data_IF_650299298398
#
_entry.id   IF_650299298398
#
_cell.length_a   1.000
_cell.length_b   1.000
_cell.length_c   1.000
_cell.angle_alpha   90.00
_cell.angle_beta   90.00
_cell.angle_gamma   90.00
#
_symmetry.space_group_name_H-M   'P 1'
#
loop_
_entity.id
_entity.type
_entity.pdbx_description
1 polymer ?
#
# COMPACT_ATOMS: atom_id res chain seq x y z
N UNK A 1 10.07 5.95 25.90
CA UNK A 1 11.70 5.28 25.60
C UNK A 1 10.98 3.89 25.12
N UNK A 2 10.79 3.96 23.05
CA UNK A 2 11.30 3.17 22.47
C UNK A 2 12.25 2.01 22.36
N UNK A 3 11.51 0.71 22.34
CA UNK A 3 13.11 -0.53 22.55
C UNK A 3 13.64 0.18 21.56
N UNK A 4 15.02 0.03 21.90
CA UNK A 4 16.06 0.54 20.75
C UNK A 4 16.25 -0.87 19.56
N UNK A 5 16.13 -0.05 18.49
CA UNK A 5 16.13 -1.18 17.14
C UNK A 5 17.06 -0.86 16.01
N UNK A 6 17.93 -2.15 15.84
CA UNK A 6 18.73 -2.61 15.47
C UNK A 6 18.95 -2.39 13.72
N UNK A 7 19.68 -1.21 12.73
CA UNK A 7 19.99 -1.01 13.33
C UNK A 7 19.46 0.40 13.01
N UNK A 8 20.05 1.66 13.79
CA UNK A 8 19.33 3.01 14.43
C UNK A 8 19.53 3.18 12.30
N UNK A 9 18.30 4.12 12.15
CA UNK A 9 18.25 4.80 10.81
C UNK A 9 19.39 6.11 10.92
N UNK A 10 20.39 5.70 9.96
CA UNK A 10 20.87 6.44 9.39
C UNK A 10 21.20 7.64 8.33
N UNK A 11 21.92 8.91 8.76
CA UNK A 11 22.02 9.42 7.32
C UNK A 11 20.36 9.51 6.58
N UNK A 12 20.17 9.61 5.72
CA UNK A 12 18.70 9.89 5.26
C UNK A 12 17.72 9.59 5.29
N UNK A 13 17.72 7.96 6.09
CA UNK A 13 17.15 7.62 6.57
C UNK A 13 16.42 7.68 8.01
N UNK A 14 17.07 8.30 9.02
CA UNK A 14 17.16 9.26 10.16
C UNK A 14 16.87 10.22 9.83
N UNK A 15 16.58 11.03 8.62
CA UNK A 15 16.02 12.58 8.42
C UNK A 15 14.19 12.14 8.59
N UNK A 16 14.23 11.38 7.46
CA UNK A 16 12.78 10.61 6.80
C UNK A 16 12.04 10.81 8.13
N UNK A 17 12.51 9.72 8.68
CA UNK A 17 11.77 9.03 9.84
C UNK A 17 11.40 10.10 10.86
N UNK A 18 12.69 11.15 11.37
CA UNK A 18 11.97 12.36 12.28
C UNK A 18 11.18 13.49 11.40
N UNK A 19 10.98 13.24 10.28
CA UNK A 19 10.22 13.88 9.50
C UNK A 19 8.99 13.67 9.40
N UNK A 20 8.61 12.57 9.17
CA UNK A 20 7.43 11.56 9.34
C UNK A 20 6.72 11.74 10.84
N UNK A 21 7.80 11.33 11.59
CA UNK A 21 7.45 11.26 13.14
C UNK A 21 6.66 12.77 13.53
N UNK A 22 7.43 13.72 13.16
CA UNK A 22 6.74 15.40 13.32
C UNK A 22 5.45 15.63 12.31
N UNK A 23 5.05 14.92 11.37
CA UNK A 23 4.04 15.13 10.47
C UNK A 23 3.24 14.33 11.45
N UNK A 24 3.27 13.24 11.26
CA UNK A 24 2.53 12.48 12.20
C UNK A 24 2.22 12.58 13.33
N UNK A 25 2.85 13.35 14.35
CA UNK A 25 1.98 13.99 15.47
C UNK A 25 1.46 15.09 15.30
N UNK A 26 1.62 15.83 14.45
CA UNK A 26 0.95 16.95 14.18
C UNK A 26 -0.77 16.48 12.97
N UNK A 27 -0.78 15.67 12.08
CA UNK A 27 -1.51 15.43 11.34
C UNK A 27 -2.59 13.87 11.34
N UNK A 28 -2.01 13.40 12.30
CA UNK A 28 -2.75 11.83 12.21
C UNK A 28 -2.82 11.06 13.73
N UNK A 29 -2.11 11.20 14.73
CA UNK A 29 -2.13 10.85 15.89
C UNK A 29 -3.16 11.29 16.76
N UNK A 30 -3.17 12.82 16.82
CA UNK A 30 -4.49 13.18 17.31
C UNK A 30 -5.83 12.77 17.04
N UNK A 31 -5.69 12.17 15.81
CA UNK A 31 -7.07 12.19 15.17
C UNK A 31 -7.71 10.76 15.08
N UNK A 32 -5.93 9.69 15.32
CA UNK A 32 -6.17 8.43 14.70
C UNK A 32 -7.87 7.56 15.02
N UNK A 33 -8.40 7.79 16.17
CA UNK A 33 -9.26 7.26 16.73
C UNK A 33 -10.64 7.51 16.14
N UNK A 34 -10.69 8.76 15.98
CA UNK A 34 -11.90 9.84 15.70
C UNK A 34 -11.94 9.40 14.15
N UNK A 35 -10.97 9.64 13.40
CA UNK A 35 -10.90 9.25 11.91
C UNK A 35 -11.33 7.51 11.72
N UNK A 36 -11.07 6.69 12.01
CA UNK A 36 -11.56 5.60 12.15
C UNK A 36 -12.53 5.04 12.45
N UNK A 37 -13.62 5.84 14.09
CA UNK A 37 -15.12 5.72 14.23
C UNK A 37 -15.75 6.32 13.29
N UNK A 38 -15.09 7.37 12.59
CA UNK A 38 -15.95 8.25 11.61
C UNK A 38 -15.85 7.81 10.11
N UNK A 39 -15.19 6.49 10.17
CA UNK A 39 -14.28 6.44 8.51
C UNK A 39 -14.18 7.52 7.73
N UNK A 40 -13.56 8.47 9.11
CA UNK A 40 -13.00 9.63 7.50
C UNK A 40 -11.79 9.73 7.13
N UNK A 41 -12.02 10.10 5.90
CA UNK A 41 -10.33 10.19 5.19
C UNK A 41 -9.82 11.69 5.07
N UNK A 42 -8.31 11.83 5.76
CA UNK A 42 -7.97 13.18 5.46
C UNK A 42 -7.05 13.41 4.37
N UNK A 43 -7.58 13.94 3.77
CA UNK A 43 -7.04 14.45 2.09
C UNK A 43 -6.09 15.74 2.58
N UNK A 44 -5.95 16.39 3.47
CA UNK A 44 -5.15 17.22 4.12
C UNK A 44 -3.96 16.79 4.65
N UNK A 45 -4.43 15.81 5.61
CA UNK A 45 -2.96 15.05 6.04
C UNK A 45 -2.21 14.52 4.69
N UNK A 46 -2.63 13.77 3.71
CA UNK A 46 -1.94 13.20 2.59
C UNK A 46 -1.22 14.42 2.05
N UNK A 47 -1.58 15.47 2.55
CA UNK A 47 -0.93 16.76 1.43
C UNK A 47 0.19 17.48 2.19
N UNK A 48 -0.33 17.45 3.47
CA UNK A 48 0.97 18.06 4.59
C UNK A 48 2.18 16.51 4.06
N UNK A 49 1.49 15.75 4.18
CA UNK A 49 3.02 15.01 3.72
C UNK A 49 3.78 14.84 2.62
N UNK A 50 2.52 15.12 1.51
CA UNK A 50 2.77 14.78 -0.10
C UNK A 50 4.12 16.38 -0.03
N UNK A 51 3.58 17.45 0.37
CA UNK A 51 4.01 18.73 0.33
C UNK A 51 5.82 18.54 1.01
N UNK A 52 6.03 17.55 1.57
CA UNK A 52 7.25 17.27 2.11
C UNK A 52 7.97 16.32 1.62
N UNK A 53 7.57 15.96 -0.08
CA UNK A 53 8.02 15.11 -0.76
C UNK A 53 7.70 13.59 0.03
N UNK A 54 7.04 13.34 0.68
CA UNK A 54 6.97 11.97 1.61
C UNK A 54 6.23 11.20 0.83
N UNK A 55 5.33 11.67 -0.52
CA UNK A 55 4.20 10.58 -1.16
C UNK A 55 4.97 10.43 -2.31
N UNK A 56 6.10 10.70 -2.13
CA UNK A 56 7.22 10.61 -3.70
C UNK A 56 8.61 10.04 -3.55
N UNK A 57 8.96 9.35 -2.35
CA UNK A 57 10.27 9.34 -1.54
C UNK A 57 11.42 9.00 -2.90
N UNK A 58 10.93 8.09 -3.62
CA UNK A 58 12.24 7.33 -4.39
C UNK A 58 11.57 7.65 -6.07
N UNK A 59 10.64 8.46 -6.18
CA UNK A 59 10.49 9.18 -7.00
C UNK A 59 12.02 10.30 -7.81
N UNK A 60 11.74 10.09 -9.22
CA UNK A 60 13.29 10.77 -9.50
C UNK A 60 12.45 12.67 -9.60
N UNK A 61 14.09 12.91 -9.26
CA UNK A 61 14.04 14.88 -8.97
C UNK A 61 13.54 15.62 -9.96
N UNK A 62 13.81 14.99 -11.62
CA UNK A 62 13.21 15.56 -12.66
C UNK A 62 11.29 15.44 -12.69
N UNK A 63 10.78 14.48 -11.73
CA UNK A 63 9.46 14.80 -12.04
C UNK A 63 8.81 15.39 -10.72
N UNK A 64 9.75 15.75 -9.72
CA UNK A 64 9.48 16.40 -8.86
C UNK A 64 9.30 15.59 -6.88
N UNK A 65 9.87 14.30 -7.57
CA UNK A 65 10.12 13.48 -5.65
C UNK A 65 11.43 13.95 -5.43
N UNK A 66 11.32 12.93 -4.44
CA UNK A 66 13.15 13.02 -3.50
C UNK A 66 14.24 12.29 -4.36
N UNK A 67 13.84 11.43 -5.15
CA UNK A 67 14.82 10.72 -5.82
C UNK A 67 15.92 9.80 -4.54
N UNK A 68 15.33 9.60 -3.37
CA UNK A 68 16.03 8.58 -2.39
C UNK A 68 15.84 7.17 -2.72
N UNK A 69 16.95 6.67 -1.73
CA UNK A 69 16.99 4.99 -1.88
C UNK A 69 15.30 4.54 -1.32
N UNK A 70 15.26 3.41 -2.10
CA UNK A 70 14.22 2.40 -1.44
C UNK A 70 14.27 2.29 0.30
N UNK A 71 14.99 2.29 0.59
CA UNK A 71 15.16 2.34 2.04
C UNK A 71 14.45 3.50 2.92
N UNK A 72 14.62 4.70 2.69
CA UNK A 72 13.87 5.78 3.01
C UNK A 72 12.79 5.96 2.50
N UNK A 73 11.86 5.16 1.85
CA UNK A 73 10.75 4.87 1.12
C UNK A 73 10.58 3.98 2.15
N UNK A 74 10.59 3.04 2.35
CA UNK A 74 9.82 1.92 3.67
C UNK A 74 9.87 2.49 4.63
N UNK A 75 11.12 2.95 4.99
CA UNK A 75 11.40 3.84 6.37
C UNK A 75 9.75 4.66 6.77
N UNK A 76 9.61 5.37 5.86
CA UNK A 76 8.79 6.70 5.46
C UNK A 76 7.32 5.96 5.86
N UNK A 77 7.35 4.87 5.24
CA UNK A 77 5.77 3.88 5.40
C UNK A 77 5.79 3.30 6.49
N UNK A 78 6.83 2.45 7.25
CA UNK A 78 6.84 1.78 8.69
C UNK A 78 6.07 3.35 9.68
N UNK A 79 6.60 3.88 9.24
CA UNK A 79 6.51 5.31 10.33
C UNK A 79 5.13 5.73 10.02
N UNK A 80 4.89 6.06 9.10
CA UNK A 80 3.75 6.93 8.93
C UNK A 80 2.63 5.39 9.41
N UNK A 81 2.35 4.25 8.89
CA UNK A 81 1.90 3.27 9.44
C UNK A 81 1.65 3.02 11.25
N UNK A 82 3.30 3.59 11.66
CA UNK A 82 2.79 3.25 13.48
C UNK A 82 2.09 4.75 13.86
N UNK A 83 1.52 5.72 12.92
CA UNK A 83 0.46 6.57 13.59
C UNK A 83 -0.71 6.16 12.62
N UNK A 84 -1.08 5.91 11.72
CA UNK A 84 -1.77 5.57 10.78
C UNK A 84 -1.70 4.85 9.69
N UNK A 85 -1.89 2.82 9.79
CA UNK A 85 -2.27 2.48 8.63
C UNK A 85 -3.01 3.02 7.62
N UNK A 86 -4.45 3.30 7.60
CA UNK A 86 -4.94 4.05 6.93
C UNK A 86 -3.76 5.32 5.80
N UNK A 87 -3.55 6.00 6.29
CA UNK A 87 -2.92 6.88 5.53
C UNK A 87 -1.08 6.17 4.71
N UNK A 88 -0.93 5.60 5.62
CA UNK A 88 0.51 4.72 5.16
C UNK A 88 -0.01 3.91 3.79
N UNK A 89 -1.37 3.35 4.04
CA UNK A 89 -1.56 2.79 2.51
C UNK A 89 -1.92 3.42 1.92
N UNK A 90 -2.91 5.01 2.10
CA UNK A 90 -2.90 5.84 1.15
C UNK A 90 -2.28 5.95 0.22
N UNK A 91 -0.70 6.19 0.97
CA UNK A 91 0.97 7.18 -0.01
C UNK A 91 1.04 5.83 -0.59
N UNK A 92 0.77 4.53 0.11
CA UNK A 92 1.54 3.58 -0.93
C UNK A 92 0.74 3.64 -2.19
N UNK A 93 -0.69 3.30 -2.22
CA UNK A 93 -1.02 3.42 -3.31
C UNK A 93 -1.08 4.36 -4.02
N UNK A 94 -0.66 5.86 -3.82
CA UNK A 94 -0.26 6.76 -4.44
C UNK A 94 1.17 6.52 -5.21
N UNK A 95 2.12 5.87 -4.91
CA UNK A 95 2.99 5.47 -5.68
C UNK A 95 3.13 4.49 -6.87
N UNK A 96 1.68 3.86 -6.75
CA UNK A 96 1.66 2.50 -7.96
C UNK A 96 1.56 3.09 -9.16
N UNK A 97 0.59 4.11 -9.00
CA UNK A 97 0.58 4.69 -10.66
C UNK A 97 2.10 5.87 -11.02
N UNK A 98 2.76 5.93 -10.09
CA UNK A 98 4.20 6.93 -10.59
C UNK A 98 5.05 5.91 -10.83
N UNK A 99 4.76 4.78 -10.43
CA UNK A 99 5.94 3.80 -10.95
C UNK A 99 5.73 3.10 -12.28
N UNK A 100 4.22 2.84 -12.10
CA UNK A 100 3.57 2.59 -13.51
C UNK A 100 4.16 3.26 -14.58
N UNK A 101 3.85 4.87 -14.25
CA UNK A 101 4.45 5.59 -15.30
C UNK A 101 5.70 5.77 -15.44
N UNK A 102 6.67 6.27 -14.56
CA UNK A 102 8.32 5.98 -14.71
C UNK A 102 8.45 4.59 -15.92
N UNK A 103 7.86 3.37 -15.85
CA UNK A 103 8.55 2.56 -16.07
C UNK A 103 7.82 1.85 -17.74
N UNK A 104 6.69 2.75 -17.89
CA UNK A 104 6.06 2.26 -18.75
C UNK A 104 5.31 3.71 -19.88
N UNK A 105 5.42 4.82 -19.46
CA UNK A 105 4.55 5.67 -20.07
C UNK A 105 5.66 6.60 -20.40
N UNK A 106 4.82 7.33 -21.76
CA UNK A 106 6.13 7.87 -22.37
C UNK A 106 6.14 9.38 -21.82
N UNK A 107 7.22 10.47 -22.12
CA UNK A 107 7.52 11.49 -21.72
C UNK A 107 6.75 12.68 -21.26
N UNK A 108 5.64 12.87 -21.85
CA UNK A 108 4.71 13.57 -21.75
C UNK A 108 4.06 13.23 -20.94
N UNK A 109 3.44 12.04 -21.31
CA UNK A 109 2.63 11.31 -19.52
C UNK A 109 3.44 11.64 -18.49
N UNK A 110 4.54 11.29 -18.12
CA UNK A 110 5.23 11.33 -17.03
C UNK A 110 5.27 13.25 -16.69
N UNK A 111 5.48 13.91 -17.41
CA UNK A 111 5.66 14.84 -17.52
C UNK A 111 4.45 16.03 -16.88
N UNK A 112 3.05 15.13 -17.74
CA UNK A 112 1.66 15.43 -17.14
C UNK A 112 1.37 14.71 -15.60
N UNK A 113 1.52 13.39 -15.52
CA UNK A 113 1.02 13.09 -14.32
C UNK A 113 1.61 12.85 -12.91
N UNK A 114 2.91 12.43 -13.27
CA UNK A 114 3.79 12.34 -12.22
C UNK A 114 3.88 13.41 -10.93
N UNK A 115 4.28 14.74 -11.39
CA UNK A 115 4.43 15.42 -10.30
C UNK A 115 3.05 15.98 -9.57
N UNK A 116 2.15 16.45 -10.46
CA UNK A 116 1.08 16.01 -9.36
C UNK A 116 0.29 15.38 -8.49
N UNK A 117 1.59 14.19 -8.30
CA UNK A 117 1.10 13.10 -7.72
C UNK A 117 2.20 13.31 -6.40
N UNK A 118 2.89 13.54 -6.70
CA UNK A 118 4.15 14.15 -5.69
C UNK A 118 4.29 15.28 -4.40
N UNK A 119 3.35 16.58 -5.34
CA UNK A 119 3.30 17.61 -4.42
C UNK A 119 2.09 17.94 -3.76
N UNK A 120 1.48 16.60 -4.11
CA UNK A 120 0.35 16.28 -3.40
C UNK A 120 -1.26 16.94 -3.86
N UNK A 121 -0.96 17.64 -4.97
CA UNK A 121 -1.93 18.26 -5.92
C UNK A 121 -2.76 17.02 -6.46
N UNK A 122 -2.37 16.32 -6.87
CA UNK A 122 -3.25 14.97 -6.90
C UNK A 122 -3.17 13.75 -6.20
N UNK A 123 -4.22 12.68 -6.22
CA UNK A 123 -3.84 11.39 -5.24
C UNK A 123 -3.94 10.44 -6.47
N UNK A 124 -3.09 9.48 -6.07
CA UNK A 124 -3.15 8.21 -7.33
C UNK A 124 -4.02 6.96 -7.16
N UNK A 125 -4.68 6.15 -7.65
CA UNK A 125 -5.17 5.17 -7.00
C UNK A 125 -4.99 3.85 -8.66
N UNK A 126 -5.40 2.78 -7.63
CA UNK A 126 -4.75 1.56 -8.78
C UNK A 126 -6.20 0.66 -8.52
N UNK A 127 -6.39 0.15 -9.99
CA UNK A 127 -7.46 -0.41 -10.28
C UNK A 127 -7.62 -1.28 -11.03
N UNK A 128 -7.39 -2.47 -10.76
CA UNK A 128 -6.74 -4.01 -11.45
C UNK A 128 -8.50 -4.64 -10.95
N UNK A 129 -8.91 -5.02 -9.94
CA UNK A 129 -9.66 -6.08 -9.39
C UNK A 129 -11.08 -5.75 -9.86
N UNK A 130 -11.87 -6.66 -10.07
CA UNK A 130 -13.35 -6.57 -10.50
C UNK A 130 -14.22 -7.52 -9.65
N UNK A 131 -15.48 -7.87 -9.44
CA UNK A 131 -16.15 -8.67 -8.55
C UNK A 131 -15.73 -10.12 -8.47
N UNK A 132 -15.80 -10.64 -10.23
CA UNK A 132 -15.50 -11.96 -10.61
C UNK A 132 -14.08 -11.84 -10.82
N UNK A 133 -12.92 -10.97 -10.87
CA UNK A 133 -11.35 -11.46 -10.83
C UNK A 133 -10.81 -10.56 -9.40
N UNK A 134 -10.29 -11.17 -8.38
CA UNK A 134 -9.15 -10.80 -7.56
C UNK A 134 -7.80 -11.41 -7.81
N UNK A 135 -7.69 -12.91 -7.16
CA UNK A 135 -6.08 -13.37 -7.58
C UNK A 135 -6.29 -13.87 -8.87
N UNK A 136 -7.36 -14.53 -9.82
CA UNK A 136 -7.24 -14.42 -11.29
C UNK A 136 -7.75 -13.07 -12.14
N UNK A 137 -6.40 -12.13 -11.62
CA UNK A 137 -6.79 -10.91 -12.01
C UNK A 137 -6.19 -10.52 -13.79
N UNK A 138 -6.15 -11.68 -14.49
CA UNK A 138 -6.00 -11.84 -16.22
C UNK A 138 -7.60 -12.08 -16.60
N UNK A 139 -8.42 -12.60 -15.52
CA UNK A 139 -9.56 -12.77 -15.97
C UNK A 139 -10.92 -11.62 -15.97
N UNK A 140 -9.98 -10.65 -15.54
CA UNK A 140 -10.51 -9.23 -15.77
C UNK A 140 -11.83 -8.91 -17.48
N UNK A 141 -13.13 -8.17 -17.05
CA UNK A 141 -13.76 -8.29 -17.66
C UNK A 141 -14.22 -6.50 -17.98
N UNK A 142 -13.56 -5.57 -17.45
CA UNK A 142 -14.03 -4.66 -18.12
C UNK A 142 -13.56 -3.86 -18.90
N UNK A 143 -14.51 -3.71 -19.87
CA UNK A 143 -13.75 -3.87 -21.68
C UNK A 143 -13.12 -2.28 -22.33
N UNK A 144 -11.98 -2.40 -23.10
CA UNK A 144 -11.72 -0.71 -23.66
C UNK A 144 -11.95 -1.17 -25.16
N UNK A 145 -12.97 -0.40 -25.44
CA UNK A 145 -13.46 -0.99 -26.97
C UNK A 145 -12.65 0.44 -28.22
N UNK A 146 -11.98 0.40 -29.25
CA UNK A 146 -11.32 0.91 -29.48
C UNK A 146 -12.57 1.84 -30.33
N UNK A 147 -12.33 3.10 -30.61
CA UNK A 147 -12.81 4.42 -31.13
C UNK A 147 -12.14 5.18 -31.95
N UNK A 148 -12.52 6.30 -32.58
CA UNK A 148 -11.61 7.32 -33.12
C UNK A 148 -10.83 7.96 -31.86
N UNK A 149 -9.87 7.93 -32.19
CA UNK A 149 -9.08 8.93 -31.13
C UNK A 149 -8.60 8.26 -29.71
N UNK A 150 -9.62 7.01 -29.46
CA UNK A 150 -9.15 6.44 -28.20
C UNK A 150 -9.87 5.35 -28.00
N UNK A 151 -10.54 4.73 -26.74
CA UNK A 151 -11.08 3.88 -26.39
C UNK A 151 -12.51 4.10 -25.66
N UNK A 152 -13.72 3.32 -25.69
CA UNK A 152 -14.98 3.52 -24.78
C UNK A 152 -14.71 2.51 -23.76
N UNK A 153 -14.39 3.11 -22.23
CA UNK A 153 -14.47 2.09 -21.12
C UNK A 153 -15.83 1.43 -20.75
N UNK A 154 -16.37 0.23 -20.28
CA UNK A 154 -17.39 -0.18 -19.81
C UNK A 154 -17.46 -1.04 -18.86
N UNK A 155 -17.46 -1.17 -17.29
CA UNK A 155 -17.68 -2.06 -16.61
C UNK A 155 -17.41 -1.62 -15.23
N UNK A 156 -16.94 -2.67 -14.44
CA UNK A 156 -16.81 -2.19 -13.14
C UNK A 156 -15.68 -2.60 -12.01
N UNK A 157 -14.75 -1.85 -11.72
CA UNK A 157 -14.02 -2.54 -11.02
C UNK A 157 -14.14 -2.42 -9.69
N UNK A 158 -13.88 -2.97 -8.33
CA UNK A 158 -14.25 -3.36 -7.20
C UNK A 158 -12.84 -3.07 -6.56
N UNK A 159 -13.39 -3.00 -5.01
CA UNK A 159 -11.83 -2.92 -4.13
C UNK A 159 -10.69 -1.69 -4.39
N UNK A 160 -10.72 -0.59 -4.65
CA UNK A 160 -10.32 0.17 -5.15
C UNK A 160 -10.06 1.54 -4.34
N UNK A 161 -8.64 1.29 -3.72
CA UNK A 161 -8.20 2.35 -2.52
C UNK A 161 -8.69 3.54 -3.28
N UNK A 162 -8.92 4.48 -2.59
CA UNK A 162 -9.51 5.90 -2.84
C UNK A 162 -10.18 6.19 -3.86
N UNK A 163 -11.02 4.95 -3.89
CA UNK A 163 -11.99 5.28 -4.82
C UNK A 163 -12.96 6.50 -4.45
N UNK A 164 -13.16 7.73 -5.12
CA UNK A 164 -13.98 9.12 -4.96
C UNK A 164 -13.26 9.94 -4.56
N UNK A 165 -12.31 9.17 -3.98
CA UNK A 165 -11.17 10.54 -3.34
C UNK A 165 -9.85 10.42 -4.32
N UNK A 166 -9.20 9.72 -4.68
CA UNK A 166 -8.12 10.07 -5.79
C UNK A 166 -8.58 10.59 -7.36
N UNK A 167 -7.59 11.61 -7.56
CA UNK A 167 -8.02 12.55 -8.95
C UNK A 167 -7.57 11.66 -9.89
N UNK A 168 -7.07 10.89 -10.10
CA UNK A 168 -6.04 9.42 -11.16
C UNK A 168 -6.54 8.41 -10.58
N UNK A 169 -6.81 7.92 -11.86
CA UNK A 169 -6.88 6.09 -11.82
C UNK A 169 -6.04 5.05 -12.91
N UNK A 170 -5.19 4.71 -11.85
CA UNK A 170 -4.75 3.96 -13.48
C UNK A 170 -5.20 2.84 -13.57
N UNK A 171 -6.27 2.54 -14.36
CA UNK A 171 -7.33 0.92 -14.77
C UNK A 171 -6.63 0.51 -15.53
N UNK A 172 -6.90 -0.76 -15.28
CA UNK A 172 -7.04 -2.11 -16.49
C UNK A 172 -7.60 -2.63 -17.30
N UNK A 173 -7.91 -2.48 -18.31
CA UNK A 173 -8.86 -2.95 -19.09
C UNK A 173 -8.90 -3.88 -20.15
N UNK A 174 -9.87 -4.38 -20.45
CA UNK A 174 -9.43 -5.57 -22.08
C UNK A 174 -9.63 -4.64 -23.35
N UNK A 175 -9.03 -5.27 -24.36
CA UNK A 175 -8.87 -4.07 -25.27
C UNK A 175 -8.88 -5.42 -26.15
N UNK A 176 -8.58 -6.78 -26.19
CA UNK A 176 -8.64 -8.05 -26.84
C UNK A 176 -8.97 -9.51 -26.28
N UNK A 177 -9.47 -10.06 -27.13
CA UNK A 177 -10.16 -11.28 -26.12
C UNK A 177 -8.91 -12.40 -25.70
N UNK A 178 -7.37 -12.24 -25.62
CA UNK A 178 -6.75 -13.05 -25.24
C UNK A 178 -6.07 -12.65 -24.23
N UNK A 179 -6.77 -13.88 -23.12
CA UNK A 179 -6.59 -13.98 -21.65
C UNK A 179 -5.63 -13.06 -21.01
N UNK A 180 -4.33 -12.63 -21.32
CA UNK A 180 -3.26 -11.96 -20.93
C UNK A 180 -2.85 -10.86 -21.73
N UNK A 181 -2.52 -10.62 -22.63
CA UNK A 181 -2.13 -10.05 -24.23
C UNK A 181 -2.97 -9.39 -24.10
N UNK A 182 -4.53 -9.55 -23.76
CA UNK A 182 -5.38 -8.61 -24.34
C UNK A 182 -5.77 -7.46 -23.24
N UNK A 183 -4.74 -7.56 -22.22
CA UNK A 183 -5.53 -6.20 -21.33
C UNK A 183 -4.64 -4.96 -21.73
N UNK A 184 -4.94 -3.99 -21.37
CA UNK A 184 -4.35 -2.78 -21.67
C UNK A 184 -4.48 -1.54 -20.46
N UNK A 185 -3.72 -0.89 -19.70
CA UNK A 185 -3.42 -0.03 -18.74
C UNK A 185 -4.22 1.61 -19.56
N UNK A 186 -4.64 1.85 -18.52
CA UNK A 186 -5.37 3.62 -18.69
C UNK A 186 -4.85 4.11 -17.84
N UNK A 187 -4.78 5.91 -17.86
CA UNK A 187 -4.75 6.76 -17.03
C UNK A 187 -6.07 7.39 -16.76
N UNK A 188 -6.86 7.27 -16.24
CA UNK A 188 -8.67 7.64 -16.17
C UNK A 188 -8.02 9.42 -15.28
N UNK A 189 -8.61 9.92 -15.79
CA UNK A 189 -8.93 11.36 -14.69
C UNK A 189 -10.18 11.50 -13.86
N UNK A 190 -10.36 12.35 -12.69
CA UNK A 190 -11.62 11.60 -11.34
C UNK A 190 -12.91 12.50 -12.60
N UNK A 191 -12.66 12.92 -13.28
CA UNK A 191 -14.05 13.92 -13.69
C UNK A 191 -14.22 13.54 -15.48
N UNK A 192 -13.25 12.43 -15.50
CA UNK A 192 -14.23 11.86 -16.98
C UNK A 192 -15.17 11.26 -16.90
N UNK A 193 -16.00 12.11 -18.29
CA UNK A 193 -17.21 11.42 -18.31
C UNK A 193 -17.85 9.80 -18.88
N UNK A 194 -18.83 9.35 -17.85
CA UNK A 194 -18.79 8.19 -18.13
C UNK A 194 -18.12 7.38 -16.69
N UNK A 195 -17.20 8.24 -15.95
CA UNK A 195 -16.79 7.51 -14.91
C UNK A 195 -17.59 7.83 -14.01
N UNK A 196 -18.24 6.83 -12.81
CA UNK A 196 -18.94 6.87 -11.47
C UNK A 196 -19.03 6.28 -10.10
N UNK A 197 -18.83 6.68 -9.09
CA UNK A 197 -18.40 5.77 -8.08
C UNK A 197 -19.08 5.40 -7.77
N UNK A 198 -19.48 3.87 -7.22
CA UNK A 198 -20.18 3.02 -6.76
C UNK A 198 -20.35 2.84 -5.18
N UNK A 199 -20.56 1.85 -4.17
CA UNK A 199 -20.13 1.71 -3.30
C UNK A 199 -19.33 1.68 -2.52
N UNK A 200 -19.03 2.82 -1.27
CA UNK A 200 -18.49 2.89 -0.70
C UNK A 200 -18.14 1.76 0.68
N UNK A 201 -17.41 1.22 1.09
CA UNK A 201 -16.86 0.01 1.92
C UNK A 201 -16.70 0.13 3.35
N UNK A 202 -17.75 -0.08 4.08
CA UNK A 202 -17.24 -0.31 5.80
C UNK A 202 -16.63 -1.71 5.97
N UNK A 203 -15.29 -1.15 6.21
CA UNK A 203 -14.32 -2.59 6.62
C UNK A 203 -14.10 -2.47 8.04
N UNK A 204 -13.35 -3.74 8.13
CA UNK A 204 -12.93 -4.24 9.97
C UNK A 204 -11.69 -3.29 10.25
N UNK A 205 -11.06 -3.25 9.59
CA UNK A 205 -9.84 -2.51 9.87
C UNK A 205 -9.79 -1.54 8.50
N UNK A 206 -8.86 -0.80 8.29
CA UNK A 206 -8.41 0.65 7.28
C UNK A 206 -10.00 1.63 7.41
N UNK A 207 -10.29 1.58 8.60
CA UNK A 207 -11.65 2.31 8.37
C UNK A 207 -11.54 3.73 7.34
N UNK A 208 -10.65 4.99 7.89
CA UNK A 208 -10.30 5.79 7.36
C UNK A 208 -9.70 5.76 6.08
N UNK A 209 -9.37 4.73 5.56
CA UNK A 209 -9.00 4.06 3.75
C UNK A 209 -10.36 4.16 2.96
N UNK A 210 -10.24 5.03 2.08
CA UNK A 210 -11.86 4.65 1.21
C UNK A 210 -11.49 4.01 0.51
N UNK A 211 -12.41 2.82 0.44
CA UNK A 211 -12.19 1.64 -0.90
C UNK A 211 -13.55 1.81 -1.48
N UNK A 212 -13.76 1.83 -2.22
CA UNK A 212 -15.08 1.63 -3.19
C UNK A 212 -14.91 1.06 -4.54
N UNK A 213 -15.91 1.48 -5.62
CA UNK A 213 -16.02 0.48 -7.05
C UNK A 213 -15.76 1.55 -7.83
N UNK A 214 -15.35 1.79 -8.84
CA UNK A 214 -15.53 2.49 -10.56
C UNK A 214 -16.12 1.77 -11.52
N UNK A 215 -16.97 2.57 -11.48
CA UNK A 215 -18.49 1.87 -12.51
C UNK A 215 -17.70 2.84 -13.53
N UNK A 216 -17.73 2.72 -14.77
CA UNK A 216 -17.30 3.17 -16.66
C UNK A 216 -19.02 2.56 -17.00
N UNK A 217 -19.11 3.57 -17.55
CA UNK A 217 -20.21 3.65 -18.57
C UNK A 217 -20.42 4.74 -19.78
N UNK A 218 -20.07 4.01 -21.15
CA UNK A 218 -19.57 4.55 -21.88
C UNK A 218 -18.49 5.85 -21.56
N UNK A 219 -17.49 5.67 -20.92
CA UNK A 219 -16.10 6.31 -20.65
C UNK A 219 -15.39 6.77 -21.16
N UNK A 220 -15.48 7.36 -22.56
CA UNK A 220 -14.01 7.99 -23.25
C UNK A 220 -12.86 8.44 -22.90
N UNK A 221 -11.88 7.66 -23.25
CA UNK A 221 -10.04 7.89 -23.15
C UNK A 221 -9.51 7.90 -24.11
N UNK A 222 -8.78 8.99 -24.43
CA UNK A 222 -8.03 8.98 -25.62
C UNK A 222 -6.77 8.40 -25.61
N UNK A 223 -6.37 8.26 -26.83
CA UNK A 223 -5.25 7.10 -27.01
C UNK A 223 -4.01 7.75 -25.83
N UNK A 224 -3.52 9.03 -25.89
CA UNK A 224 -2.89 9.77 -25.26
C UNK A 224 -3.09 9.45 -23.39
N UNK A 225 -4.28 9.10 -22.88
CA UNK A 225 -4.02 8.58 -21.86
C UNK A 225 -3.92 6.84 -21.75
N UNK A 226 -3.57 6.02 -22.28
CA UNK A 226 -2.97 4.53 -22.12
C UNK A 226 -1.82 4.08 -22.35
N UNK A 227 -1.43 3.63 -21.22
CA UNK A 227 0.22 3.13 -21.21
C UNK A 227 0.87 2.55 -21.81
N UNK A 228 1.92 2.66 -22.15
CA UNK A 228 2.44 2.02 -23.11
C UNK A 228 2.15 0.99 -23.94
N UNK A 229 2.11 -0.07 -24.88
CA UNK A 229 1.60 -0.44 -25.92
C UNK A 229 0.19 -1.29 -25.79
N UNK A 230 -0.76 -1.55 -26.66
CA UNK A 230 -1.98 -2.65 -26.02
C UNK A 230 -1.76 -3.75 -26.09
N UNK A 231 -2.35 -4.42 -24.82
CA UNK A 231 -2.00 -5.97 -24.48
C UNK A 231 -0.61 -5.26 -23.49
N UNK A 232 -0.23 -4.62 -23.06
CA UNK A 232 0.87 -4.52 -22.11
C UNK A 232 0.40 -4.15 -20.76
N UNK A 233 -1.01 -4.24 -20.73
CA UNK A 233 -1.45 -3.95 -19.30
C UNK A 233 -1.27 -4.63 -17.84
N UNK A 234 -1.70 -5.83 -18.45
CA UNK A 234 -1.37 -7.02 -17.35
C UNK A 234 0.46 -6.91 -16.94
N UNK A 235 1.76 -7.10 -17.95
CA UNK A 235 2.73 -6.23 -17.89
C UNK A 235 2.96 -5.17 -16.51
N UNK A 236 2.27 -4.08 -17.10
CA UNK A 236 2.22 -3.12 -16.17
C UNK A 236 1.80 -2.88 -14.66
N UNK A 237 0.62 -3.87 -14.35
CA UNK A 237 -0.30 -4.19 -12.95
C UNK A 237 1.26 -5.05 -12.50
N UNK A 238 1.53 -6.21 -13.09
CA UNK A 238 1.99 -7.07 -12.48
C UNK A 238 3.84 -6.24 -11.96
N UNK A 239 4.20 -5.29 -12.80
CA UNK A 239 5.25 -4.92 -12.08
C UNK A 239 5.53 -3.78 -10.85
N UNK A 240 4.29 -3.45 -10.39
CA UNK A 240 4.13 -2.74 -8.90
C UNK A 240 3.12 -3.58 -8.17
N UNK A 241 2.66 -5.02 -8.55
CA UNK A 241 2.41 -5.75 -7.54
C UNK A 241 3.63 -6.18 -6.20
N UNK A 242 4.88 -6.29 -7.17
CA UNK A 242 5.97 -6.45 -5.81
C UNK A 242 6.34 -5.64 -5.14
N UNK A 243 6.41 -3.83 -5.18
CA UNK A 243 6.61 -3.08 -4.82
C UNK A 243 5.36 -2.94 -3.84
N UNK A 244 4.34 -2.84 -4.48
CA UNK A 244 3.04 -2.91 -3.25
C UNK A 244 3.14 -3.47 -2.03
N UNK A 245 3.52 -5.10 -2.51
CA UNK A 245 3.71 -5.99 -1.32
C UNK A 245 4.98 -5.90 0.02
N UNK A 246 5.94 -5.30 -0.59
CA UNK A 246 7.11 -4.55 -0.05
C UNK A 246 6.75 -3.88 0.47
N UNK A 247 5.78 -2.52 -0.07
CA UNK A 247 5.06 -1.56 1.00
C UNK A 247 4.20 -1.98 2.13
N UNK A 248 3.64 -3.19 1.52
CA UNK A 248 2.66 -3.56 2.97
C UNK A 248 3.34 -3.75 3.65
N UNK A 249 4.42 -4.67 3.71
CA UNK A 249 4.95 -5.27 4.64
C UNK A 249 6.02 -4.34 5.38
N UNK A 250 6.31 -3.35 5.04
CA UNK A 250 6.87 -2.08 5.80
C UNK A 250 5.45 -1.55 6.41
N UNK A 251 3.92 -1.46 5.65
CA UNK A 251 3.06 -1.19 6.76
C UNK A 251 3.22 -2.02 7.77
N UNK A 252 3.13 -3.13 7.91
CA UNK A 252 3.12 -4.24 8.76
C UNK A 252 3.64 -4.51 10.02
N UNK A 253 5.26 -3.85 9.67
CA UNK A 253 6.45 -3.87 10.43
C UNK A 253 5.99 -2.57 11.57
N UNK A 254 5.85 -1.03 11.09
CA UNK A 254 5.27 -0.36 11.16
C UNK A 254 4.30 -0.49 12.69
N UNK A 255 2.89 -1.01 12.45
CA UNK A 255 1.97 -1.73 12.87
C UNK A 255 2.51 -2.32 14.31
N UNK A 256 3.39 -3.36 13.96
CA UNK A 256 3.96 -4.30 14.62
C UNK A 256 4.99 -4.05 15.62
N UNK A 257 5.62 -3.33 15.55
CA UNK A 257 6.77 -2.22 15.98
C UNK A 257 5.54 -1.31 16.89
N UNK A 258 4.54 -0.29 17.07
CA UNK A 258 3.97 0.41 17.44
C UNK A 258 3.38 -0.22 18.32
N UNK A 259 2.89 -1.25 17.80
CA UNK A 259 2.17 -2.20 19.12
C UNK A 259 2.83 -2.78 20.17
N UNK A 260 4.37 -3.66 19.90
CA UNK A 260 5.22 -3.53 20.78
C UNK A 260 5.61 -2.85 21.84
N UNK A 261 5.92 -1.27 21.22
CA UNK A 261 6.54 -0.61 21.95
C UNK A 261 5.45 -0.17 22.75
N UNK A 262 3.86 0.50 22.61
CA UNK A 262 3.12 0.58 23.58
C UNK A 262 2.79 -0.38 24.54
N UNK A 263 2.84 -1.30 24.33
CA UNK A 263 2.72 -2.73 24.75
C UNK A 263 3.55 -2.56 26.35
N UNK A 264 5.21 -2.77 25.58
CA UNK A 264 6.39 -2.62 26.40
C UNK A 264 6.23 -1.32 27.54
N UNK A 265 6.21 -0.15 27.02
CA UNK A 265 5.99 1.22 27.54
C UNK A 265 5.00 0.42 29.24
N UNK A 266 3.77 0.33 28.79
CA UNK A 266 2.86 -0.08 30.10
C UNK A 266 2.81 -1.32 30.91
N UNK A 267 4.09 -1.87 30.43
CA UNK A 267 4.03 -3.45 31.07
C UNK A 267 3.48 -4.03 32.05
N UNK A 268 3.92 -3.12 33.06
CA UNK A 268 3.40 -3.03 34.60
C UNK A 268 1.83 -3.05 34.60
N UNK A 269 1.17 -2.38 33.92
CA UNK A 269 -0.21 -2.59 33.84
C UNK A 269 -1.47 -3.51 32.70
N UNK A 270 -0.39 -4.53 32.21
CA UNK A 270 -0.68 -5.64 31.73
C UNK A 270 -1.36 -6.74 32.79
N UNK A 271 -2.37 -7.80 32.26
CA UNK A 271 -2.81 -8.72 33.34
C UNK A 271 -1.62 -9.89 33.43
N UNK A 272 -1.69 -10.69 35.13
CA UNK A 272 -0.60 -11.32 35.16
C UNK A 272 -0.63 -12.77 33.92
N UNK A 273 -1.30 -13.25 33.18
CA UNK A 273 -1.29 -14.17 32.50
C UNK A 273 -0.70 -13.86 30.78
N UNK A 274 -0.83 -12.28 30.74
CA UNK A 274 -0.06 -11.85 29.61
C UNK A 274 1.22 -11.01 29.80
N UNK A 275 1.95 -11.40 31.20
CA UNK A 275 3.38 -10.74 31.39
C UNK A 275 4.60 -11.67 31.15
N UNK A 276 4.42 -12.25 29.92
CA UNK A 276 5.35 -12.99 29.86
C UNK A 276 6.15 -13.03 28.84
N UNK A 277 7.14 -12.42 29.37
CA UNK A 277 8.49 -11.39 28.71
C UNK A 277 9.54 -12.49 27.99
N UNK A 278 8.75 -13.69 27.57
CA UNK A 278 9.45 -14.48 26.44
C UNK A 278 8.98 -14.57 25.00
N UNK A 279 7.63 -14.21 25.19
CA UNK A 279 6.99 -13.96 24.08
C UNK A 279 7.30 -12.67 23.48
N UNK A 280 7.21 -11.49 24.24
CA UNK A 280 7.86 -10.38 23.81
C UNK A 280 8.71 -10.39 23.07
N UNK A 281 10.15 -11.20 24.07
CA UNK A 281 11.46 -11.57 23.24
C UNK A 281 11.52 -12.16 21.88
N UNK A 282 10.81 -13.08 21.38
CA UNK A 282 10.26 -13.90 20.14
C UNK A 282 9.90 -12.80 18.94
N UNK A 283 8.80 -11.70 19.47
CA UNK A 283 8.07 -10.54 18.66
C UNK A 283 8.83 -9.37 18.72
N UNK A 284 9.58 -9.51 19.41
CA UNK A 284 10.75 -8.58 19.14
C UNK A 284 12.14 -8.99 18.04
N UNK A 285 12.33 -10.40 18.17
CA UNK A 285 13.31 -10.95 17.53
C UNK A 285 12.97 -11.48 15.84
N UNK A 286 11.86 -11.50 16.10
CA UNK A 286 11.15 -11.62 14.47
C UNK A 286 10.62 -10.25 13.87
N UNK A 287 10.96 -9.54 14.55
CA UNK A 287 10.30 -8.19 13.76
C UNK A 287 11.77 -7.42 13.84
N UNK A 288 13.04 -7.59 14.40
CA UNK A 288 14.56 -7.46 13.89
C UNK A 288 14.75 -8.40 12.65
N UNK A 289 14.51 -9.32 12.68
CA UNK A 289 14.45 -10.37 11.10
C UNK A 289 13.88 -9.83 10.34
N UNK A 290 13.13 -9.02 10.67
CA UNK A 290 11.62 -8.73 9.46
C UNK A 290 12.53 -7.15 8.80
N UNK A 291 12.71 -6.45 9.80
CA UNK A 291 13.52 -5.20 9.02
C UNK A 291 14.72 -5.65 8.71
N UNK A 292 15.24 -6.46 8.36
CA UNK A 292 16.90 -6.33 8.14
C UNK A 292 16.71 -6.89 6.47
N UNK A 293 15.26 -8.15 6.51
CA UNK A 293 15.04 -8.57 5.24
C UNK A 293 14.09 -7.03 4.30
N UNK A 294 13.76 -6.31 4.95
CA UNK A 294 13.46 -5.07 4.50
C UNK A 294 14.40 -4.40 3.66
N UNK A 295 15.37 -4.37 4.62
CA UNK A 295 16.57 -3.62 4.15
C UNK A 295 17.23 -4.48 2.99
N UNK A 296 17.51 -5.53 2.54
CA UNK A 296 17.85 -6.33 1.75
C UNK A 296 16.91 -5.75 0.33
N UNK A 297 15.58 -6.29 0.48
CA UNK A 297 14.75 -5.91 -0.45
C UNK A 297 14.72 -4.19 -1.26
N UNK A 298 15.17 -3.63 -0.06
CA UNK A 298 15.10 -1.90 -0.61
C UNK A 298 16.92 -2.07 -1.38
N UNK A 299 17.75 -2.70 -1.10
CA UNK A 299 18.91 -2.68 -1.78
C UNK A 299 18.39 -3.37 -2.74
N UNK A 300 17.65 -4.76 -3.34
CA UNK A 300 17.56 -5.45 -4.48
C UNK A 300 16.91 -4.27 -5.29
N UNK A 301 16.09 -3.88 -4.70
CA UNK A 301 15.39 -2.46 -5.84
C UNK A 301 15.82 -1.75 -6.38
N UNK A 302 16.94 -1.08 -5.57
CA UNK A 302 18.01 -0.02 -5.96
C UNK A 302 19.07 -0.68 -6.90
N UNK A 303 19.28 -1.90 -6.85
CA UNK A 303 20.21 -2.34 -7.86
C UNK A 303 19.27 -3.15 -8.89
N UNK A 304 17.99 -2.49 -9.24
CA UNK A 304 17.02 -3.41 -9.98
C UNK A 304 17.17 -4.34 -9.94
N UNK A 305 17.71 -5.41 -8.76
CA UNK A 305 17.44 -7.26 -8.99
C UNK A 305 16.23 -7.45 -8.80
N UNK A 306 15.93 -8.80 -9.50
CA UNK A 306 13.93 -9.21 -8.90
C UNK A 306 13.78 -9.09 -7.57
N UNK A 307 12.64 -8.87 -7.18
CA UNK A 307 12.29 -8.90 -5.59
C UNK A 307 11.49 -9.87 -5.29
N UNK A 308 10.84 -10.54 -6.56
CA UNK A 308 9.72 -11.42 -6.56
C UNK A 308 9.84 -12.06 -4.91
N UNK A 309 10.79 -12.86 -4.77
CA UNK A 309 10.86 -13.84 -3.77
C UNK A 309 10.87 -13.21 -2.25
N UNK A 310 11.52 -11.94 -2.51
CA UNK A 310 11.81 -11.36 -0.86
C UNK A 310 10.57 -10.51 -0.88
N UNK A 311 10.06 -10.01 -1.29
CA UNK A 311 8.77 -9.62 -1.41
C UNK A 311 7.32 -10.46 -0.47
N UNK A 312 7.56 -11.87 -1.54
CA UNK A 312 6.38 -12.83 -1.25
C UNK A 312 6.59 -12.92 0.37
N UNK A 313 7.71 -13.12 0.70
CA UNK A 313 8.43 -13.62 1.90
C UNK A 313 8.33 -12.54 2.81
N UNK A 314 8.61 -11.34 2.92
CA UNK A 314 8.16 -9.85 3.53
C UNK A 314 6.99 -9.40 3.94
N UNK A 315 5.93 -9.76 2.75
CA UNK A 315 4.41 -9.64 2.57
C UNK A 315 3.87 -10.86 4.10
N UNK A 316 4.24 -12.39 3.28
CA UNK A 316 3.93 -13.27 4.25
C UNK A 316 4.12 -13.00 6.01
N UNK A 317 5.28 -12.99 6.26
CA UNK A 317 5.71 -13.04 7.57
C UNK A 317 5.61 -11.60 8.35
N UNK A 318 5.44 -10.26 7.61
CA UNK A 318 5.06 -9.16 8.78
C UNK A 318 3.80 -9.18 8.79
N UNK A 319 2.70 -9.44 7.57
CA UNK A 319 1.50 -9.63 7.74
C UNK A 319 0.43 -10.16 8.69
N UNK A 320 1.57 -11.87 9.14
CA UNK A 320 1.17 -12.68 10.24
C UNK A 320 1.92 -12.39 11.67
N UNK A 321 3.32 -11.71 11.36
CA UNK A 321 3.49 -10.88 12.85
C UNK A 321 2.52 -9.87 13.28
N UNK A 322 2.65 -8.69 12.28
CA UNK A 322 1.01 -7.78 12.75
C UNK A 322 0.11 -8.33 13.36
N UNK A 323 -0.72 -9.16 12.69
CA UNK A 323 -1.91 -9.81 13.51
C UNK A 323 -1.62 -10.20 14.87
N UNK A 324 -0.34 -11.24 14.90
CA UNK A 324 0.02 -12.24 15.73
C UNK A 324 -0.15 -11.50 17.48
N UNK A 325 1.33 -10.21 17.14
CA UNK A 325 1.44 -9.22 18.07
C UNK A 325 0.07 -8.33 18.36
N UNK A 326 -0.53 -8.13 17.50
CA UNK A 326 -2.28 -7.06 18.11
C UNK A 326 -2.73 -8.28 18.32
N UNK A 327 -3.24 -9.17 18.55
CA UNK A 327 -4.06 -10.19 18.93
C UNK A 327 -3.51 -10.61 20.80
N UNK A 328 -2.29 -10.56 20.50
CA UNK A 328 -1.70 -10.64 22.02
C UNK A 328 -1.82 -9.11 22.81
N UNK A 329 -2.00 -8.13 22.05
CA UNK A 329 -1.98 -6.59 22.40
C UNK A 329 -3.20 -6.89 23.14
N UNK A 330 -4.36 -6.82 22.47
CA UNK A 330 -5.84 -6.81 22.92
C UNK A 330 -5.68 -7.88 23.79
N UNK A 331 -5.26 -9.16 24.13
CA UNK A 331 -5.49 -10.36 25.76
C UNK A 331 -4.83 -9.27 26.54
N UNK A 332 -3.67 -9.05 26.23
CA UNK A 332 -3.31 -8.81 27.34
C UNK A 332 -3.40 -7.42 27.94
N UNK A 333 -4.25 -6.56 27.46
CA UNK A 333 -4.99 -5.58 28.52
C UNK A 333 -6.22 -6.52 29.10
N UNK A 334 -6.90 -7.74 28.88
CA UNK A 334 -7.83 -8.19 29.17
C UNK A 334 -9.15 -7.20 28.58
N UNK A 335 -10.14 -7.14 29.80
CA UNK A 335 -11.41 -6.49 28.93
C UNK A 335 -11.24 -4.93 28.97
N UNK A 336 -10.36 -4.33 29.21
CA UNK A 336 -9.62 -2.58 28.50
C UNK A 336 -9.48 -2.98 27.25
N UNK A 337 -9.15 -4.20 26.34
CA UNK A 337 -7.94 -4.30 24.84
C UNK A 337 -9.22 -4.46 23.99
N UNK A 338 -10.53 -4.36 24.47
CA UNK A 338 -11.69 -4.71 23.20
C UNK A 338 -12.68 -2.64 23.75
N UNK A 339 -12.12 -2.54 23.92
CA UNK A 339 -12.61 -1.06 24.33
C UNK A 339 -12.24 0.01 23.17
N UNK A 340 -13.19 0.36 22.94
CA UNK A 340 -13.09 0.93 21.11
C UNK A 340 -12.50 2.41 21.50
N UNK A 341 -11.90 2.94 22.83
CA UNK A 341 -11.36 3.61 23.68
C UNK A 341 -9.96 3.84 23.82
N UNK A 342 -9.53 2.34 23.17
CA UNK A 342 -8.63 1.79 23.90
C UNK A 342 -7.77 1.95 22.35
N UNK A 343 -6.74 2.21 21.66
CA UNK A 343 -5.86 1.74 20.34
C UNK A 343 -5.77 0.83 19.94
N UNK A 344 -5.36 -0.18 21.09
CA UNK A 344 -5.14 -1.58 20.39
C UNK A 344 -6.34 -2.55 19.93
N UNK A 345 -7.52 -2.27 19.95
CA UNK A 345 -8.50 -2.96 18.96
C UNK A 345 -8.41 -2.61 17.70
N UNK A 346 -8.06 -1.26 17.73
CA UNK A 346 -8.11 -0.23 16.33
C UNK A 346 -6.87 -1.39 15.87
N UNK A 347 -6.14 -1.13 16.08
CA UNK A 347 -4.21 -1.92 15.34
C UNK A 347 -4.80 -3.09 15.13
N UNK A 348 -5.24 -4.15 15.84
CA UNK A 348 -5.89 -5.37 15.58
C UNK A 348 -6.89 -5.56 14.78
N UNK A 349 -7.53 -4.85 14.29
CA UNK A 349 -8.91 -4.80 13.19
C UNK A 349 -7.61 -4.61 11.58
N UNK A 350 -6.98 -3.10 11.97
CA UNK A 350 -6.14 -2.46 10.67
C UNK A 350 -5.45 -4.53 10.65
N UNK A 351 -4.58 -4.90 11.34
CA UNK A 351 -3.55 -5.80 11.21
C UNK A 351 -4.43 -6.78 10.08
N UNK A 352 -5.39 -7.26 10.43
CA UNK A 352 -6.13 -8.17 9.80
C UNK A 352 -6.41 -7.75 8.11
N UNK A 353 -6.26 -6.30 7.56
CA UNK A 353 -6.17 -6.49 6.62
C UNK A 353 -4.89 -6.71 5.37
N UNK A 354 -4.05 -6.93 6.34
CA UNK A 354 -3.09 -7.02 5.87
C UNK A 354 -2.63 -8.57 5.71
N UNK A 355 -2.98 -8.90 5.66
CA UNK A 355 -3.13 -10.79 5.75
C UNK A 355 -3.77 -10.66 4.36
N UNK A 356 -4.91 -9.77 3.87
CA UNK A 356 -5.69 -10.05 2.47
C UNK A 356 -5.49 -9.12 1.17
N UNK A 357 -4.95 -8.13 1.64
CA UNK A 357 -4.27 -7.00 0.68
C UNK A 357 -3.35 -7.07 -0.24
N UNK A 358 -3.00 -7.15 -1.52
CA UNK A 358 -1.76 -7.01 -2.37
C UNK A 358 -1.07 -8.48 -2.31
N UNK A 359 -2.20 -9.37 -2.22
CA UNK A 359 -2.29 -10.92 -2.51
C UNK A 359 -2.32 -11.57 -0.94
N UNK A 360 -3.28 -12.51 -0.98
CA UNK A 360 -3.72 -13.25 0.16
C UNK A 360 -2.28 -14.04 0.65
N UNK A 361 -2.33 -14.23 2.19
CA UNK A 361 -0.98 -15.18 2.19
C UNK A 361 -1.22 -16.49 1.82
N UNK A 362 -2.04 -16.96 1.41
CA UNK A 362 -2.25 -18.00 0.64
C UNK A 362 -1.53 -17.74 -0.75
N UNK A 363 -1.95 -17.04 -1.80
CA UNK A 363 -1.13 -16.33 -2.93
C UNK A 363 0.31 -15.89 -2.41
N UNK A 364 0.74 -15.45 -1.11
CA UNK A 364 2.01 -15.33 -1.36
C UNK A 364 2.58 -16.90 -1.41
N UNK A 365 2.11 -17.76 -0.17
CA UNK A 365 2.86 -18.89 -0.47
C UNK A 365 2.86 -19.71 -1.72
N UNK A 366 1.78 -19.58 -2.47
CA UNK A 366 1.61 -19.71 -3.81
C UNK A 366 2.87 -19.43 -5.06
N UNK A 367 3.07 -17.76 -4.66
CA UNK A 367 4.50 -17.21 -5.11
C UNK A 367 5.60 -18.06 -5.24
N UNK A 368 5.38 -18.18 -3.52
CA UNK A 368 6.86 -18.77 -3.42
C UNK A 368 7.47 -20.22 -3.65
N UNK A 369 6.35 -20.51 -3.81
CA UNK A 369 6.39 -22.23 -4.43
C UNK A 369 6.83 -22.41 -6.07
N UNK A 370 6.05 -21.57 -6.96
CA UNK A 370 6.38 -21.06 -7.89
C UNK A 370 7.77 -20.72 -8.35
N UNK A 371 8.77 -19.43 -7.15
CA UNK A 371 9.98 -19.07 -7.35
C UNK A 371 10.91 -20.24 -7.36
N UNK A 372 10.59 -21.37 -5.85
CA UNK A 372 11.42 -22.51 -5.60
C UNK A 372 11.27 -23.61 -6.54
N UNK A 373 9.73 -23.59 -7.65
CA UNK A 373 9.98 -24.34 -8.46
C UNK A 373 10.64 -23.94 -9.56
N UNK A 374 11.18 -22.73 -9.99
CA UNK A 374 12.00 -22.32 -10.78
C UNK A 374 13.22 -22.59 -10.89
N UNK A 375 13.66 -22.29 -9.34
CA UNK A 375 15.42 -22.49 -8.69
C UNK A 375 15.72 -23.86 -8.58
N UNK A 376 14.61 -24.95 -8.48
CA UNK A 376 15.04 -26.26 -8.25
C UNK A 376 14.79 -27.49 -9.51
N UNK A 377 13.94 -26.51 -10.40
CA UNK A 377 14.06 -27.46 -11.70
C UNK A 377 15.94 -27.45 -12.78
N UNK A 378 16.13 -28.71 -13.01
CA UNK A 378 17.15 -28.79 -13.51
C UNK A 378 17.42 -27.98 -14.61
#
# INVERSE_FOLDING_TARGET
>A
MALLFYPEAVGEERRIRDRVRSLAAQHLRPFALEDDALCRFRREAFEAFASEGLASVVTPKTYGGLGLPYACYYMAMSEIARASMSMAVTVGVNNLPQGALLAYANEDQKKKYIPPLCNGKAIGAFSLSEPGSGSDAASLRTKAEAKAGGYVLNGTKCWCSTAGHADLYLVMARTAEHKTGGISAFIVDKDTPGLRFGKQESKLGLAASPLGELIFEDCFIPTSQRIGGEGQGLGVALSQLDAGRIVIAAVGIGLAEETLNRLWANFSALTPEATDKNQFAEFYARLQALKSLLHVAADAKDRNTPTTTLAAQLKLLSSDLAMEVTTHAVSALGPRGVLVQNEMERLFRDAKALQIVEGTNQIQKLVLVREMDKAFKP
#
